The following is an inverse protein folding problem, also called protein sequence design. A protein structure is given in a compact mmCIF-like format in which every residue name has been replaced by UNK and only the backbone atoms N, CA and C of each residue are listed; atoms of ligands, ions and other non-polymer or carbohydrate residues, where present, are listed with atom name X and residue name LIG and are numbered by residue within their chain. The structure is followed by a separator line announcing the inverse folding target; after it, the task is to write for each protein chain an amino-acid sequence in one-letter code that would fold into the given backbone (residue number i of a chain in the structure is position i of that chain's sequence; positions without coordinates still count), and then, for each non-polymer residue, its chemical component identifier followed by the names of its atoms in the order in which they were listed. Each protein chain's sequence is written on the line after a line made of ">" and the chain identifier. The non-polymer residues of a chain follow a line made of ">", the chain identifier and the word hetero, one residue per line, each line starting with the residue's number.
data_IF_013901180182
#
_entry.id   IF_013901180182
#
_cell.length_a   1.000
_cell.length_b   1.000
_cell.length_c   1.000
_cell.angle_alpha   90.00
_cell.angle_beta   90.00
_cell.angle_gamma   90.00
#
_symmetry.space_group_name_H-M   'P 1'
#
loop_
_entity.id
_entity.type
_entity.pdbx_description
1 polymer ?
#
# COMPACT_ATOMS: atom_id res chain seq x y z
N UNK A 1 -33.89 -11.50 -20.14
CA UNK A 1 -32.51 -10.97 -21.19
C UNK A 1 -31.34 -10.17 -20.15
N UNK A 2 -31.83 -9.65 -18.81
CA UNK A 2 -30.06 -9.44 -17.57
C UNK A 2 -29.90 -10.03 -16.98
N UNK A 3 -30.09 -11.88 -17.25
CA UNK A 3 -29.11 -12.50 -16.62
C UNK A 3 -28.18 -12.73 -17.55
N UNK A 4 -28.30 -12.87 -18.99
CA UNK A 4 -27.29 -13.27 -19.85
C UNK A 4 -25.95 -12.23 -20.02
N UNK A 5 -26.78 -10.69 -19.76
CA UNK A 5 -25.72 -9.80 -19.54
C UNK A 5 -24.97 -9.68 -18.87
N UNK A 6 -25.22 -9.69 -17.27
CA UNK A 6 -24.79 -9.96 -15.94
C UNK A 6 -23.18 -11.15 -15.92
N UNK A 7 -24.21 -12.20 -16.79
CA UNK A 7 -22.89 -13.28 -16.58
C UNK A 7 -21.56 -12.95 -17.80
N UNK A 8 -22.12 -12.49 -18.55
CA UNK A 8 -21.11 -11.24 -19.46
C UNK A 8 -20.34 -10.74 -18.56
N UNK A 9 -20.27 -9.90 -18.54
CA UNK A 9 -20.07 -8.95 -17.29
C UNK A 9 -19.01 -9.98 -16.50
N UNK A 10 -19.91 -10.68 -15.65
CA UNK A 10 -18.96 -11.48 -14.86
C UNK A 10 -17.80 -12.27 -15.04
N UNK A 11 -18.03 -12.91 -16.50
CA UNK A 11 -17.11 -13.36 -16.76
C UNK A 11 -15.68 -12.20 -17.71
N UNK A 12 -16.14 -10.79 -18.03
CA UNK A 12 -15.08 -9.77 -18.29
C UNK A 12 -14.23 -9.63 -16.73
N UNK A 13 -14.99 -9.57 -15.76
CA UNK A 13 -14.65 -9.04 -14.98
C UNK A 13 -13.50 -10.34 -13.96
N UNK A 14 -14.26 -11.20 -13.98
CA UNK A 14 -13.22 -12.43 -13.63
C UNK A 14 -11.73 -12.43 -14.57
N UNK A 15 -11.93 -11.98 -15.85
CA UNK A 15 -10.80 -12.20 -16.76
C UNK A 15 -9.66 -11.21 -16.37
N UNK A 16 -10.36 -9.62 -15.80
CA UNK A 16 -9.62 -8.75 -16.00
C UNK A 16 -8.77 -9.01 -14.66
N UNK A 17 -9.39 -9.65 -13.52
CA UNK A 17 -9.04 -9.70 -12.25
C UNK A 17 -7.80 -10.72 -12.36
N UNK A 18 -8.01 -11.78 -13.12
CA UNK A 18 -7.06 -12.92 -13.21
C UNK A 18 -5.64 -12.17 -14.04
N UNK A 19 -5.32 -11.38 -15.31
CA UNK A 19 -4.79 -10.68 -16.09
C UNK A 19 -4.11 -9.83 -14.93
N UNK A 20 -4.96 -9.20 -14.09
CA UNK A 20 -4.29 -8.33 -13.03
C UNK A 20 -3.59 -8.78 -12.38
N UNK A 21 -4.04 -10.12 -11.22
CA UNK A 21 -3.33 -10.52 -10.36
C UNK A 21 -2.01 -11.61 -11.12
N UNK A 22 -1.76 -12.21 -12.21
CA UNK A 22 -0.45 -12.29 -12.91
C UNK A 22 0.38 -11.29 -13.22
N UNK A 23 -0.10 -10.23 -13.86
CA UNK A 23 0.37 -8.72 -13.41
C UNK A 23 1.13 -8.30 -12.32
N UNK A 24 0.30 -8.22 -11.62
CA UNK A 24 0.70 -7.94 -10.02
C UNK A 24 0.71 -8.98 -8.83
N UNK A 25 1.37 -9.99 -8.84
CA UNK A 25 1.86 -10.92 -8.19
C UNK A 25 1.95 -10.28 -6.80
N UNK A 26 2.48 -9.43 -6.15
CA UNK A 26 2.56 -8.73 -5.22
C UNK A 26 0.88 -8.17 -4.57
N UNK A 27 0.28 -7.42 -5.17
CA UNK A 27 -0.89 -7.14 -5.33
C UNK A 27 -1.68 -8.34 -5.08
N UNK A 28 -2.14 -9.74 -5.87
CA UNK A 28 -2.86 -10.75 -5.86
C UNK A 28 -2.61 -11.14 -4.41
N UNK A 29 -1.04 -11.14 -3.66
CA UNK A 29 -0.91 -12.03 -2.35
C UNK A 29 -1.55 -10.92 -1.73
N UNK A 30 -1.36 -9.41 -1.65
CA UNK A 30 -2.35 -9.08 -0.63
C UNK A 30 -3.71 -8.58 -0.53
N UNK A 31 -4.48 -9.46 -1.46
CA UNK A 31 -5.57 -9.96 -1.85
C UNK A 31 -6.24 -11.05 -1.57
N UNK A 32 -4.98 -11.65 -1.30
CA UNK A 32 -5.74 -13.19 -1.02
C UNK A 32 -5.17 -13.78 -2.10
N UNK A 33 -5.14 -14.00 -3.18
CA UNK A 33 -4.59 -14.76 -4.71
C UNK A 33 -3.48 -15.18 -4.31
N UNK A 34 -2.92 -16.27 -3.71
CA UNK A 34 -1.82 -17.07 -3.85
C UNK A 34 -1.28 -17.66 -5.48
N UNK A 35 -2.03 -17.44 -6.02
CA UNK A 35 -1.44 -18.37 -7.25
C UNK A 35 -0.48 -18.16 -7.98
N UNK A 36 0.11 -16.66 -7.79
CA UNK A 36 1.18 -15.67 -7.96
C UNK A 36 2.62 -15.39 -6.98
N UNK A 37 2.16 -16.30 -5.49
CA UNK A 37 3.41 -15.80 -5.07
C UNK A 37 4.81 -15.70 -5.13
N UNK A 38 5.30 -16.75 -5.82
CA UNK A 38 6.50 -16.82 -5.75
C UNK A 38 7.36 -15.96 -6.71
N UNK A 39 6.40 -14.80 -7.58
CA UNK A 39 7.01 -14.22 -8.48
C UNK A 39 6.64 -12.75 -7.72
N UNK A 40 7.86 -11.26 -8.81
CA UNK A 40 7.48 -10.43 -8.79
C UNK A 40 6.86 -9.40 -9.96
N UNK A 41 6.25 -8.42 -9.99
CA UNK A 41 5.99 -7.87 -11.10
C UNK A 41 7.32 -7.68 -12.01
N UNK A 42 7.14 -8.14 -13.19
CA UNK A 42 7.93 -7.38 -13.88
C UNK A 42 7.79 -5.91 -14.58
N UNK A 43 8.84 -5.49 -14.19
CA UNK A 43 9.33 -4.03 -14.47
C UNK A 43 9.55 -3.51 -15.63
N UNK A 44 9.79 -4.29 -16.62
CA UNK A 44 10.29 -4.00 -17.97
C UNK A 44 9.17 -3.58 -18.92
N UNK A 45 10.21 -2.98 -20.33
CA UNK A 45 9.31 -1.72 -21.09
C UNK A 45 8.04 -2.75 -22.03
N UNK A 46 8.44 -3.84 -22.13
CA UNK A 46 7.97 -5.14 -22.37
C UNK A 46 6.78 -5.47 -22.23
N UNK A 47 6.77 -5.92 -21.05
CA UNK A 47 6.00 -5.87 -19.69
C UNK A 47 4.91 -4.85 -19.80
N UNK A 48 5.42 -3.43 -19.57
CA UNK A 48 4.26 -2.78 -19.22
C UNK A 48 3.91 -2.21 -20.65
N UNK A 49 4.38 -2.52 -21.87
CA UNK A 49 3.87 -2.19 -23.25
C UNK A 49 2.63 -3.33 -23.60
N UNK A 50 2.84 -4.45 -22.71
CA UNK A 50 1.85 -5.38 -23.13
C UNK A 50 0.73 -5.32 -22.10
N UNK A 51 0.91 -4.72 -20.58
CA UNK A 51 0.01 -4.35 -19.80
C UNK A 51 -0.77 -2.77 -20.29
N UNK A 52 -0.45 -2.16 -21.12
CA UNK A 52 -0.88 -1.11 -21.61
C UNK A 52 -1.99 -1.75 -22.71
N UNK A 53 -1.39 -2.05 -23.86
CA UNK A 53 -2.08 -3.07 -24.87
C UNK A 53 -3.39 -3.60 -24.19
N UNK A 54 -3.34 -4.61 -22.88
CA UNK A 54 -4.21 -5.43 -22.62
C UNK A 54 -5.64 -4.44 -22.18
N UNK A 55 -4.99 -3.46 -20.98
CA UNK A 55 -6.40 -2.69 -21.03
C UNK A 55 -7.36 -1.65 -21.84
N UNK A 56 -6.43 -1.35 -23.20
CA UNK A 56 -7.32 -1.40 -23.93
C UNK A 56 -8.10 -2.48 -24.75
N UNK A 57 -8.04 -3.73 -24.52
CA UNK A 57 -8.90 -4.68 -24.82
C UNK A 57 -9.88 -4.78 -23.72
N UNK A 58 -9.41 -4.41 -22.47
CA UNK A 58 -10.25 -4.46 -21.45
C UNK A 58 -11.14 -3.81 -21.51
N UNK A 59 -10.67 -2.11 -21.80
CA UNK A 59 -11.57 -1.28 -21.72
C UNK A 59 -12.80 -1.35 -23.03
N UNK A 60 -12.29 -1.54 -23.93
CA UNK A 60 -13.15 -1.81 -25.38
C UNK A 60 -14.15 -2.85 -25.53
N UNK A 61 -14.22 -4.15 -24.28
CA UNK A 61 -14.69 -5.08 -24.15
C UNK A 61 -15.62 -4.64 -23.37
N UNK A 62 -15.73 -4.32 -22.15
CA UNK A 62 -16.52 -3.22 -21.44
C UNK A 62 -17.48 -2.13 -21.82
N UNK A 63 -16.65 -1.76 -22.45
CA UNK A 63 -17.74 -0.54 -23.30
C UNK A 63 -18.48 -1.19 -24.67
N UNK A 64 -18.33 -2.57 -24.68
CA UNK A 64 -19.42 -2.87 -25.26
C UNK A 64 -20.56 -3.52 -25.03
N UNK A 65 -20.45 -3.99 -23.76
CA UNK A 65 -21.33 -4.10 -22.63
C UNK A 65 -22.75 -3.39 -22.81
N UNK A 66 -23.49 -3.89 -22.85
CA UNK A 66 -25.37 -2.90 -22.78
C UNK A 66 -24.99 -3.08 -20.77
N UNK A 67 -24.98 -1.56 -20.46
CA UNK A 67 -24.54 -1.20 -19.19
C UNK A 67 -26.25 -1.60 -18.32
N UNK A 68 -27.13 -1.11 -19.26
CA UNK A 68 -28.53 -0.67 -18.93
C UNK A 68 -28.99 -2.23 -18.53
N UNK A 69 -28.51 -3.11 -19.26
CA UNK A 69 -28.99 -4.54 -18.90
C UNK A 69 -28.59 -4.97 -17.90
N UNK A 70 -27.19 -4.55 -17.02
CA UNK A 70 -26.73 -5.01 -16.22
C UNK A 70 -28.00 -5.08 -14.94
N UNK A 71 -27.63 -5.77 -13.69
CA UNK A 71 -28.32 -5.66 -12.63
C UNK A 71 -27.23 -4.52 -11.95
N UNK A 72 -28.20 -3.26 -10.97
CA UNK A 72 -27.79 -2.31 -10.48
C UNK A 72 -26.26 -3.07 -9.65
N UNK A 73 -26.22 -3.77 -8.84
CA UNK A 73 -24.82 -4.02 -8.53
C UNK A 73 -23.80 -4.34 -9.50
N UNK A 74 -24.18 -4.87 -10.80
CA UNK A 74 -23.50 -5.14 -11.46
C UNK A 74 -22.73 -3.87 -12.84
N UNK A 75 -24.17 -2.72 -12.58
CA UNK A 75 -23.53 -1.26 -12.99
C UNK A 75 -22.44 -0.62 -12.58
N UNK A 76 -22.73 -0.75 -10.61
CA UNK A 76 -21.66 -0.26 -9.77
C UNK A 76 -20.24 -1.47 -9.76
N UNK A 77 -19.80 -1.92 -9.91
CA UNK A 77 -18.99 -3.35 -10.55
C UNK A 77 -18.22 -2.75 -11.95
N UNK A 78 -19.07 -2.60 -12.95
CA UNK A 78 -18.63 -2.32 -14.40
C UNK A 78 -18.42 -0.41 -14.35
N UNK A 79 -18.81 0.57 -13.76
CA UNK A 79 -18.61 1.52 -13.43
C UNK A 79 -16.80 1.60 -12.53
N UNK A 80 -16.94 1.00 -11.52
CA UNK A 80 -15.44 0.75 -10.48
C UNK A 80 -14.09 0.31 -11.54
N UNK A 81 -14.88 -0.90 -12.43
CA UNK A 81 -13.79 -1.74 -13.30
C UNK A 81 -13.29 -0.71 -14.40
N UNK A 82 -14.37 0.37 -15.11
CA UNK A 82 -13.71 1.71 -15.92
C UNK A 82 -13.30 1.99 -15.64
N UNK A 83 -13.26 3.00 -14.47
CA UNK A 83 -12.10 3.66 -13.33
C UNK A 83 -10.73 3.11 -12.92
N UNK A 84 -10.69 1.77 -12.46
CA UNK A 84 -9.45 0.68 -12.65
C UNK A 84 -8.77 1.24 -13.39
N UNK A 85 -9.61 0.90 -15.06
CA UNK A 85 -8.63 0.75 -16.37
C UNK A 85 -7.94 2.37 -16.52
N UNK A 86 -9.30 3.04 -16.21
CA UNK A 86 -8.94 4.45 -16.51
C UNK A 86 -7.43 4.95 -16.04
N UNK A 87 -6.96 4.76 -14.54
CA UNK A 87 -6.39 4.93 -13.72
C UNK A 87 -5.26 4.65 -13.61
N UNK A 88 -5.32 3.03 -14.45
CA UNK A 88 -4.07 2.43 -14.77
C UNK A 88 -3.45 2.90 -16.08
N UNK A 89 -4.12 3.23 -16.85
CA UNK A 89 -3.72 3.88 -18.32
C UNK A 89 -2.92 5.60 -18.26
N UNK A 90 -3.75 6.39 -17.02
CA UNK A 90 -3.62 7.62 -16.86
C UNK A 90 -2.01 7.15 -15.90
N UNK A 91 -1.42 6.38 -15.06
CA UNK A 91 -0.25 6.14 -14.48
C UNK A 91 0.44 5.54 -15.53
N UNK A 92 0.25 4.78 -16.28
CA UNK A 92 1.03 3.98 -17.41
C UNK A 92 1.81 5.38 -18.19
N UNK A 93 1.06 5.88 -18.61
CA UNK A 93 0.88 6.98 -20.17
C UNK A 93 1.39 8.42 -19.82
N UNK A 94 0.85 9.04 -18.39
CA UNK A 94 0.96 10.37 -17.96
C UNK A 94 1.84 10.53 -16.93
N UNK A 95 1.39 9.77 -15.72
CA UNK A 95 2.41 9.72 -14.78
C UNK A 95 3.46 8.98 -14.71
N UNK A 96 3.69 8.35 -15.58
CA UNK A 96 5.10 7.71 -15.78
C UNK A 96 5.99 7.06 -14.55
N UNK A 97 5.41 6.93 -13.65
CA UNK A 97 6.35 6.76 -12.70
C UNK A 97 7.68 5.88 -12.41
N UNK A 98 7.53 4.81 -13.29
CA UNK A 98 8.16 3.76 -13.37
C UNK A 98 9.72 4.70 -14.16
N UNK A 99 9.46 5.64 -14.79
CA UNK A 99 10.37 6.20 -14.97
C UNK A 99 11.58 7.28 -14.18
N UNK A 100 10.87 7.82 -13.27
CA UNK A 100 11.65 8.78 -11.97
C UNK A 100 11.08 8.81 -10.89
N UNK A 101 10.54 7.55 -9.94
CA UNK A 101 10.26 7.41 -8.86
C UNK A 101 10.71 5.65 -8.50
N UNK A 102 11.97 5.98 -7.75
CA UNK A 102 12.59 4.65 -7.02
C UNK A 102 12.24 3.81 -6.17
N UNK A 103 11.21 4.05 -5.62
CA UNK A 103 10.08 3.84 -4.56
C UNK A 103 9.69 2.58 -5.25
N UNK A 104 9.21 2.19 -6.31
CA UNK A 104 8.68 1.60 -6.89
C UNK A 104 9.41 -0.05 -7.11
N UNK A 105 10.77 0.22 -7.38
CA UNK A 105 11.16 -0.83 -7.29
C UNK A 105 11.59 -1.27 -6.49
N UNK A 106 11.02 -0.94 -4.92
CA UNK A 106 11.57 -1.98 -3.91
C UNK A 106 10.95 -2.81 -3.83
N UNK A 107 11.11 -4.27 -3.21
CA UNK A 107 10.46 -5.64 -3.34
C UNK A 107 9.83 -5.70 -1.93
N UNK A 108 10.51 -5.18 -1.43
CA UNK A 108 10.11 -5.70 0.19
C UNK A 108 9.24 -5.41 1.05
N UNK A 109 8.20 -4.83 0.55
CA UNK A 109 6.37 -5.52 0.49
C UNK A 109 6.43 -6.20 0.49
N UNK A 110 6.62 -7.00 -0.85
CA UNK A 110 6.08 -7.80 -1.81
C UNK A 110 6.99 -9.19 -1.01
N UNK A 111 8.03 -9.38 -0.51
CA UNK A 111 8.59 -10.42 0.40
C UNK A 111 7.63 -10.02 1.60
N UNK A 112 7.53 -9.54 2.46
CA UNK A 112 7.45 -8.74 3.71
C UNK A 112 5.68 -9.92 3.82
N UNK A 113 4.76 -9.62 2.70
CA UNK A 113 3.37 -10.04 2.99
C UNK A 113 3.91 -11.78 3.21
N UNK A 114 4.60 -12.46 2.65
CA UNK A 114 5.03 -13.69 2.70
C UNK A 114 5.41 -14.67 3.90
N UNK A 115 5.96 -13.49 4.62
CA UNK A 115 6.19 -13.51 5.86
C UNK A 115 5.56 -13.32 7.19
N UNK A 116 4.68 -11.97 7.07
CA UNK A 116 3.87 -11.26 7.92
C UNK A 116 2.67 -11.80 7.92
N UNK A 117 2.35 -12.60 7.00
CA UNK A 117 1.33 -13.37 7.36
C UNK A 117 0.70 -14.90 7.32
N UNK A 118 0.07 -15.84 7.51
CA UNK A 118 -0.09 -17.08 7.98
C UNK A 118 -1.18 -17.81 7.38
N UNK A 119 -1.01 -17.46 5.80
CA UNK A 119 -2.26 -17.69 4.84
C UNK A 119 -1.78 -19.04 4.57
N UNK A 120 -1.01 -19.91 4.81
CA UNK A 120 -0.27 -20.99 4.54
C UNK A 120 0.60 -21.35 5.47
N UNK A 121 1.17 -22.94 5.41
CA UNK A 121 2.29 -23.32 6.38
C UNK A 121 3.66 -22.27 5.75
N UNK A 122 4.08 -22.36 7.01
CA UNK A 122 5.42 -21.57 6.51
C UNK A 122 6.81 -22.11 5.38
N UNK A 123 6.70 -23.27 5.34
CA UNK A 123 7.49 -24.01 4.33
C UNK A 123 7.07 -23.52 3.24
N UNK A 124 5.75 -23.25 2.50
CA UNK A 124 5.26 -23.13 1.16
C UNK A 124 5.53 -21.36 0.95
N UNK A 125 5.45 -21.07 1.90
CA UNK A 125 5.11 -19.34 1.80
C UNK A 125 7.05 -18.99 1.97
N UNK A 126 7.96 -19.32 2.45
CA UNK A 126 9.25 -19.86 2.19
C UNK A 126 9.63 -20.09 1.01
N UNK A 127 9.05 -20.96 0.44
CA UNK A 127 9.19 -21.51 -0.78
C UNK A 127 8.85 -20.17 -1.90
N UNK A 128 7.87 -19.85 -1.75
CA UNK A 128 7.30 -18.31 -2.50
C UNK A 128 8.49 -17.29 -2.03
N UNK A 129 9.09 -17.15 -1.05
CA UNK A 129 9.96 -16.11 -0.80
C UNK A 129 11.28 -15.89 -1.32
N UNK A 130 11.48 -17.57 -1.73
CA UNK A 130 13.05 -17.82 -2.36
C UNK A 130 12.52 -18.03 -3.52
N UNK A 131 11.52 -17.78 -4.00
CA UNK A 131 10.78 -17.56 -5.74
C UNK A 131 11.03 -16.37 -6.03
N UNK A 132 10.43 -15.30 -5.06
CA UNK A 132 10.44 -13.52 -5.49
C UNK A 132 12.30 -13.21 -5.13
N UNK A 133 13.19 -13.70 -4.36
CA UNK A 133 14.15 -13.48 -3.79
C UNK A 133 15.15 -13.86 -5.44
N UNK A 134 15.03 -14.70 -5.98
CA UNK A 134 15.63 -15.24 -7.18
C UNK A 134 15.23 -14.10 -8.35
N UNK A 135 14.01 -13.37 -8.22
CA UNK A 135 14.13 -12.65 -9.35
C UNK A 135 14.81 -11.37 -9.13
N UNK A 136 15.01 -10.51 -7.75
CA UNK A 136 15.17 -9.72 -7.94
C UNK A 136 16.68 -9.38 -7.87
N UNK A 137 17.38 -9.53 -8.46
CA UNK A 137 18.31 -9.37 -9.34
C UNK A 137 18.09 -8.60 -10.77
N UNK A 138 17.47 -9.32 -11.55
CA UNK A 138 16.71 -9.21 -12.95
C UNK A 138 15.60 -7.54 -13.02
N UNK A 139 14.80 -7.54 -11.41
CA UNK A 139 14.19 -6.84 -11.29
C UNK A 139 14.65 -5.43 -11.21
N UNK A 140 16.05 -5.22 -10.34
CA UNK A 140 16.66 -4.59 -9.99
C UNK A 140 17.46 -3.70 -11.41
N UNK A 141 17.65 -4.86 -11.79
CA UNK A 141 18.61 -4.39 -13.25
C UNK A 141 17.67 -3.50 -13.80
N UNK A 142 16.71 -4.33 -14.19
CA UNK A 142 15.82 -3.68 -15.16
C UNK A 142 15.09 -2.03 -14.69
N UNK A 143 14.96 -1.98 -13.15
CA UNK A 143 14.37 -0.89 -13.17
C UNK A 143 15.65 0.51 -13.07
N UNK A 144 17.06 0.04 -12.79
CA UNK A 144 18.06 1.58 -13.15
C UNK A 144 18.16 1.34 -14.41
N UNK A 145 17.28 0.87 -15.54
CA UNK A 145 17.54 1.23 -17.35
C UNK A 145 16.31 2.23 -17.33
N UNK A 146 15.54 2.19 -16.76
CA UNK A 146 14.19 2.68 -16.62
C UNK A 146 14.35 4.17 -15.67
N UNK A 147 14.43 4.26 -14.84
CA UNK A 147 14.71 5.29 -14.23
C UNK A 147 16.20 6.21 -13.99
N UNK A 148 15.34 7.60 -14.84
CA UNK A 148 16.16 8.46 -15.72
C UNK A 148 16.38 9.99 -14.10
N UNK A 149 15.91 10.79 -14.81
CA UNK A 149 16.26 11.98 -13.32
C UNK A 149 15.19 11.63 -12.27
N UNK A 150 15.91 11.80 -10.70
CA UNK A 150 14.56 11.29 -9.91
C UNK A 150 14.68 12.52 -9.13
N UNK A 151 13.31 12.44 -8.21
CA UNK A 151 13.04 13.67 -7.33
C UNK A 151 13.90 13.56 -6.10
N UNK A 152 14.97 14.43 -5.62
CA UNK A 152 15.83 13.79 -4.44
C UNK A 152 15.48 13.41 -3.05
N UNK A 153 14.06 14.20 -2.99
CA UNK A 153 13.11 13.41 -1.46
C UNK A 153 12.90 11.95 -1.73
N UNK A 154 12.69 11.81 -3.03
CA UNK A 154 12.34 10.21 -3.22
C UNK A 154 13.49 9.27 -3.50
N UNK A 155 15.01 9.61 -3.63
CA UNK A 155 16.00 8.84 -3.67
C UNK A 155 16.20 8.86 -2.18
N UNK A 156 16.08 9.96 -1.16
CA UNK A 156 16.57 9.93 -0.12
C UNK A 156 15.50 8.48 0.77
N UNK A 157 14.44 8.78 0.34
CA UNK A 157 13.74 7.84 1.12
C UNK A 157 13.83 6.21 0.37
N UNK A 158 13.88 6.00 -1.06
CA UNK A 158 13.67 5.48 -1.19
C UNK A 158 15.49 4.06 -0.82
N UNK A 159 16.98 5.22 -0.57
CA UNK A 159 17.91 4.20 0.02
C UNK A 159 17.47 3.94 1.54
N UNK A 160 16.63 4.68 2.42
CA UNK A 160 15.98 4.15 3.94
C UNK A 160 15.32 2.85 3.42
N UNK A 161 14.53 3.34 2.49
CA UNK A 161 13.62 1.46 2.64
C UNK A 161 14.58 0.61 2.03
N UNK A 162 15.58 0.57 1.06
CA UNK A 162 15.93 -0.44 0.60
C UNK A 162 17.04 -0.70 1.94
N UNK A 163 17.74 -0.37 2.87
CA UNK A 163 17.85 -0.24 3.92
C UNK A 163 17.23 -1.30 4.63
N UNK A 164 16.27 -1.02 4.63
CA UNK A 164 15.56 -1.48 5.89
C UNK A 164 14.50 -3.13 4.65
N UNK A 165 15.04 -3.16 3.86
CA UNK A 165 14.64 -4.34 2.99
C UNK A 165 15.66 -5.57 2.92
N UNK A 166 16.90 -4.86 2.99
CA UNK A 166 18.03 -5.89 2.88
C UNK A 166 17.94 -6.13 4.73
N UNK A 167 17.87 -5.56 5.66
CA UNK A 167 17.59 -6.02 7.22
C UNK A 167 16.04 -7.38 7.28
N UNK A 168 15.17 -7.03 6.21
CA UNK A 168 14.24 -7.69 6.47
C UNK A 168 14.67 -9.21 5.69
N UNK A 169 15.16 -9.42 4.34
CA UNK A 169 16.04 -10.12 3.94
C UNK A 169 17.16 -11.27 4.55
N UNK A 170 18.11 -10.24 5.53
CA UNK A 170 18.66 -11.13 6.36
C UNK A 170 18.60 -11.13 7.74
N UNK A 171 17.56 -11.08 8.27
CA UNK A 171 17.23 -10.63 9.72
C UNK A 171 15.53 -11.77 10.04
N UNK A 172 14.60 -11.47 8.97
CA UNK A 172 12.92 -11.98 9.13
C UNK A 172 13.20 -13.28 8.49
N UNK A 173 13.88 -13.52 7.49
CA UNK A 173 14.12 -14.42 6.97
C UNK A 173 14.54 -15.49 7.48
N UNK A 174 15.89 -15.06 8.39
CA UNK A 174 16.73 -16.44 9.42
C UNK A 174 15.70 -16.42 10.49
N UNK A 175 14.79 -15.69 11.00
CA UNK A 175 13.76 -16.10 12.49
C UNK A 175 12.62 -16.79 11.92
N UNK A 176 12.44 -16.65 10.51
CA UNK A 176 11.45 -17.60 9.59
C UNK A 176 12.02 -18.58 9.59
N UNK A 177 13.76 -19.09 9.02
CA UNK A 177 14.23 -20.14 8.96
C UNK A 177 14.09 -20.94 10.21
N UNK A 178 14.36 -20.95 11.46
CA UNK A 178 14.48 -21.06 12.49
C UNK A 178 13.71 -21.97 12.94
N UNK A 179 11.90 -21.46 12.28
CA UNK A 179 11.04 -22.29 12.69
C UNK A 179 10.89 -22.82 11.57
N UNK A 180 11.43 -23.10 10.28
CA UNK A 180 11.33 -23.83 9.27
C UNK A 180 12.88 -24.16 8.80
N UNK A 181 13.27 -25.08 9.59
CA UNK A 181 15.05 -25.33 8.80
C UNK A 181 15.08 -25.89 7.66
N UNK A 182 13.61 -26.69 7.69
CA UNK A 182 14.01 -27.35 5.94
C UNK A 182 13.88 -26.66 4.32
N UNK A 183 13.61 -25.82 4.75
CA UNK A 183 13.40 -24.39 3.91
C UNK A 183 14.96 -23.43 3.28
N UNK A 184 15.85 -24.09 4.46
CA UNK A 184 17.36 -23.50 4.31
C UNK A 184 18.06 -23.35 3.14
N UNK A 185 17.86 -24.69 2.70
CA UNK A 185 18.74 -24.50 1.42
C UNK A 185 18.21 -24.04 0.57
N UNK A 186 16.92 -23.79 0.33
CA UNK A 186 16.46 -23.35 -1.06
C UNK A 186 16.73 -21.90 -0.81
N UNK A 187 16.34 -21.10 0.34
CA UNK A 187 16.70 -19.68 0.58
C UNK A 187 18.47 -19.68 0.25
N UNK A 188 19.58 -20.18 0.79
CA UNK A 188 20.87 -20.22 1.04
C UNK A 188 20.93 -20.04 -0.73
N UNK A 189 20.17 -20.66 -1.60
CA UNK A 189 20.79 -20.49 -3.34
C UNK A 189 20.30 -19.15 -3.71
N UNK A 190 19.27 -18.44 -3.34
CA UNK A 190 18.61 -17.35 -3.65
C UNK A 190 19.55 -15.73 -2.95
N UNK A 191 19.51 -16.38 -2.00
CA UNK A 191 19.29 -14.93 -0.89
C UNK A 191 20.91 -14.07 -0.98
N UNK A 192 22.15 -14.78 -1.27
CA UNK A 192 22.87 -13.88 -1.65
C UNK A 192 23.20 -13.20 -2.86
N UNK A 193 22.90 -13.38 -3.87
CA UNK A 193 22.57 -12.43 -5.17
C UNK A 193 21.67 -11.87 -4.77
N UNK A 194 20.37 -12.14 -3.99
CA UNK A 194 19.01 -10.69 -3.53
C UNK A 194 20.01 -9.89 -2.40
N UNK A 195 20.70 -10.28 -1.89
CA UNK A 195 21.64 -9.20 -0.87
C UNK A 195 22.02 -8.29 -1.45
N UNK A 196 23.34 -8.81 -2.61
CA UNK A 196 23.89 -8.38 -3.06
C UNK A 196 23.75 -7.11 -4.42
N UNK A 197 22.51 -7.63 -4.95
CA UNK A 197 21.48 -6.44 -5.78
C UNK A 197 21.10 -5.66 -5.22
N UNK A 198 20.54 -5.84 -3.92
CA UNK A 198 19.59 -4.95 -3.29
C UNK A 198 20.84 -3.84 -2.95
N UNK A 199 21.97 -4.04 -1.88
CA UNK A 199 22.64 -3.09 -1.13
C UNK A 199 23.49 -2.40 -2.71
N UNK A 200 23.83 -3.31 -3.71
CA UNK A 200 24.44 -2.17 -5.04
C UNK A 200 23.69 -1.58 -6.07
N UNK A 201 21.87 -1.65 -5.90
CA UNK A 201 20.78 -0.45 -5.95
C UNK A 201 21.07 0.56 -4.96
N UNK A 202 20.97 -0.01 -3.45
CA UNK A 202 21.28 1.26 -2.53
C UNK A 202 22.44 2.10 -2.98
N UNK A 203 23.37 1.47 -2.96
CA UNK A 203 24.48 2.72 -3.66
C UNK A 203 24.98 2.85 -4.61
N UNK A 204 24.15 2.47 -5.88
CA UNK A 204 23.60 3.59 -7.20
C UNK A 204 22.85 4.23 -6.84
N UNK A 205 21.78 4.22 -5.89
CA UNK A 205 20.92 5.52 -5.28
C UNK A 205 21.37 6.47 -4.81
N UNK A 206 22.36 5.81 -3.90
CA UNK A 206 23.24 7.40 -3.40
C UNK A 206 24.44 7.74 -4.55
N UNK A 207 25.31 7.19 -5.07
CA UNK A 207 25.90 7.73 -6.33
C UNK A 207 25.01 8.62 -6.74
N UNK A 208 23.84 8.57 -7.03
CA UNK A 208 22.90 9.57 -7.77
C UNK A 208 22.44 10.72 -7.49
N UNK A 209 22.04 10.16 -5.70
CA UNK A 209 21.89 11.60 -4.90
C UNK A 209 23.04 12.45 -4.80
N UNK A 210 24.12 12.11 -4.66
CA UNK A 210 25.25 12.52 -4.66
C UNK A 210 25.74 13.33 -5.58
N UNK A 211 25.25 12.51 -7.29
CA UNK A 211 25.41 13.76 -8.40
C UNK A 211 24.28 14.62 -8.87
N UNK A 212 23.58 14.46 -8.16
CA UNK A 212 22.09 15.24 -8.38
C UNK A 212 22.36 16.56 -7.37
N UNK A 213 23.60 17.19 -7.57
CA UNK A 213 23.93 18.66 -7.11
C UNK A 213 23.02 19.49 -7.31
N UNK A 214 22.22 20.51 -6.93
CA UNK A 214 21.56 21.38 -7.32
C UNK A 214 21.51 22.25 -8.38
N UNK A 215 21.62 21.63 -9.77
CA UNK A 215 21.55 22.49 -11.01
C UNK A 215 21.29 23.79 -11.10
N UNK A 216 21.20 24.36 -12.58
CA UNK A 216 20.66 26.01 -12.53
C UNK A 216 19.26 26.00 -12.19
N UNK A 217 18.75 24.47 -12.81
CA UNK A 217 17.42 24.07 -12.59
C UNK A 217 16.91 24.06 -11.53
N UNK A 218 17.07 24.04 -10.39
CA UNK A 218 17.37 22.79 -8.87
C UNK A 218 16.68 21.52 -9.14
N UNK A 219 16.15 20.73 -7.73
CA UNK A 219 15.55 19.29 -7.55
C UNK A 219 14.62 19.54 -8.66
N UNK A 220 13.92 17.86 -8.89
CA UNK A 220 12.99 17.52 -10.30
C UNK A 220 12.38 17.66 -8.69
N UNK A 221 11.18 18.97 -9.02
CA UNK A 221 10.10 18.93 -8.37
C UNK A 221 9.18 17.65 -8.44
N UNK A 222 8.90 17.28 -7.04
CA UNK A 222 7.78 15.92 -7.21
C UNK A 222 6.27 15.80 -7.54
N UNK A 223 6.37 17.03 -7.69
CA UNK A 223 4.89 17.66 -7.67
C UNK A 223 4.87 17.37 -9.19
N UNK A 224 3.30 16.95 -9.70
CA UNK A 224 2.90 16.62 -10.71
C UNK A 224 2.23 17.51 -11.58
N UNK A 225 2.09 18.41 -10.76
CA UNK A 225 0.95 19.67 -11.79
C UNK A 225 -0.35 19.64 -11.38
N UNK A 226 -1.45 20.97 -11.51
CA UNK A 226 -2.35 21.04 -11.54
C UNK A 226 -3.30 20.01 -12.07
N UNK A 227 -3.24 19.96 -13.28
CA UNK A 227 -3.54 19.62 -14.56
C UNK A 227 -3.83 17.98 -14.21
N UNK A 228 -2.63 17.35 -13.85
CA UNK A 228 -2.30 15.40 -13.53
C UNK A 228 -3.07 15.30 -12.37
N UNK A 229 -2.65 16.49 -11.08
CA UNK A 229 -3.39 16.31 -9.47
C UNK A 229 -5.03 16.06 -9.93
N UNK A 230 -5.59 17.36 -10.26
CA UNK A 230 -7.20 17.24 -11.22
C UNK A 230 -7.27 15.92 -11.43
N UNK A 231 -6.82 15.49 -12.56
CA UNK A 231 -7.11 13.99 -13.27
C UNK A 231 -7.04 13.08 -12.08
N UNK A 232 -5.98 12.58 -11.46
CA UNK A 232 -5.86 12.33 -10.31
C UNK A 232 -6.99 12.08 -9.17
N UNK A 233 -7.05 13.01 -8.87
CA UNK A 233 -8.49 13.17 -7.61
C UNK A 233 -9.49 12.42 -8.48
N UNK A 234 -9.75 13.17 -9.42
CA UNK A 234 -11.11 12.86 -9.90
C UNK A 234 -10.93 11.02 -10.52
N UNK A 235 -10.20 10.30 -10.79
CA UNK A 235 -9.71 8.81 -10.75
C UNK A 235 -9.39 8.29 -10.17
N UNK A 236 -9.06 8.94 -8.66
CA UNK A 236 -9.19 8.22 -6.99
C UNK A 236 -10.24 8.02 -6.49
N UNK A 237 -10.89 9.47 -6.78
CA UNK A 237 -12.02 9.22 -5.75
C UNK A 237 -13.63 9.16 -6.78
N UNK A 238 -13.21 7.87 -8.12
CA UNK A 238 -14.38 8.10 -8.68
C UNK A 238 -15.85 8.85 -8.95
N UNK A 239 -15.04 10.52 -8.94
CA UNK A 239 -15.81 11.30 -8.87
C UNK A 239 -15.00 12.45 -9.54
N UNK A 240 -16.13 13.10 -10.02
CA UNK A 240 -15.60 15.01 -10.36
C UNK A 240 -15.45 15.75 -9.16
N UNK A 241 -14.22 16.19 -8.84
CA UNK A 241 -13.57 16.46 -7.79
C UNK A 241 -12.95 17.91 -7.88
N UNK A 242 -13.66 18.90 -7.20
CA UNK A 242 -13.01 20.61 -7.27
C UNK A 242 -12.26 20.48 -6.01
N UNK A 243 -10.67 20.44 -6.73
CA UNK A 243 -9.71 20.79 -5.66
C UNK A 243 -9.79 22.23 -4.77
N UNK A 244 -10.25 22.94 -5.41
CA UNK A 244 -10.28 24.44 -4.28
C UNK A 244 -11.51 24.27 -3.91
N UNK A 245 -12.25 23.97 -4.49
CA UNK A 245 -13.58 23.55 -3.47
C UNK A 245 -13.17 23.18 -2.21
N UNK A 246 -12.70 21.86 -2.23
CA UNK A 246 -11.99 20.74 -1.27
C UNK A 246 -10.96 21.44 0.00
N UNK A 247 -10.26 22.41 -0.92
CA UNK A 247 -9.42 22.86 0.18
C UNK A 247 -10.29 24.31 0.82
N UNK A 248 -11.10 25.11 0.47
CA UNK A 248 -11.92 26.22 1.00
C UNK A 248 -12.44 25.61 1.92
N UNK A 249 -12.95 24.54 1.49
CA UNK A 249 -14.33 23.49 3.01
C UNK A 249 -12.90 23.18 4.23
N UNK A 250 -12.17 22.68 3.86
CA UNK A 250 -11.27 22.15 4.72
C UNK A 250 -10.22 23.18 5.34
N UNK A 251 -9.98 24.22 4.86
CA UNK A 251 -10.12 25.62 5.75
C UNK A 251 -10.92 26.25 6.54
N UNK A 252 -11.97 26.31 6.28
CA UNK A 252 -12.99 26.19 7.06
C UNK A 252 -13.66 25.57 8.27
N UNK A 253 -13.19 23.59 7.92
CA UNK A 253 -13.22 23.19 9.19
C UNK A 253 -12.00 23.16 10.05
N UNK A 254 -10.83 23.35 9.51
CA UNK A 254 -9.54 23.79 9.82
C UNK A 254 -10.20 24.70 11.19
N UNK A 255 -10.46 26.19 10.92
CA UNK A 255 -10.46 26.92 11.61
C UNK A 255 -11.74 26.36 12.83
N UNK A 256 -12.43 26.09 12.60
CA UNK A 256 -13.71 25.53 13.29
C UNK A 256 -13.30 24.09 14.41
N UNK A 257 -12.43 23.31 14.49
CA UNK A 257 -12.10 22.18 14.93
C UNK A 257 -10.55 22.98 15.28
N UNK A 258 -9.86 24.05 14.90
CA UNK A 258 -8.83 24.53 15.72
C UNK A 258 -9.67 25.52 16.93
N UNK A 259 -10.96 26.25 16.73
CA UNK A 259 -12.03 26.55 17.56
C UNK A 259 -11.90 26.23 18.93
N UNK A 260 -12.86 25.06 18.83
CA UNK A 260 -13.53 23.64 19.39
C UNK A 260 -12.45 23.29 20.31
N UNK A 261 -10.70 22.88 19.44
CA UNK A 261 -9.71 22.44 20.88
C UNK A 261 -9.29 23.39 22.05
N UNK A 262 -9.38 25.12 21.08
CA UNK A 262 -8.99 25.88 22.21
C UNK A 262 -9.95 25.94 22.99
N UNK A 263 -11.42 26.05 22.81
CA UNK A 263 -12.70 26.29 24.04
C UNK A 263 -12.24 24.64 24.46
N UNK A 264 -12.08 23.63 24.43
CA UNK A 264 -12.55 22.59 25.04
C UNK A 264 -11.00 22.22 25.94
N UNK A 265 -9.51 23.22 25.55
CA UNK A 265 -8.50 23.37 26.33
C UNK A 265 -8.64 24.43 27.38
N UNK A 266 -9.55 25.19 27.31
CA UNK A 266 -9.79 26.02 28.33
C UNK A 266 -10.56 25.76 29.61
N UNK A 267 -11.52 24.68 29.09
CA UNK A 267 -12.74 23.94 30.01
C UNK A 267 -11.58 22.87 30.42
N UNK A 268 -10.72 22.40 30.13
CA UNK A 268 -9.40 21.54 31.01
C UNK A 268 -8.76 22.52 31.77
N UNK A 269 -8.19 22.97 31.18
CA UNK A 269 -6.97 24.14 32.76
C UNK A 269 -8.02 24.71 33.38
N UNK A 270 -9.17 24.70 33.19
CA UNK A 270 -9.87 25.81 34.01
C UNK A 270 -9.63 27.63 34.12
N UNK A 271 -9.35 27.85 32.78
CA UNK A 271 -9.23 29.13 31.78
C UNK A 271 -10.04 30.24 31.48
N UNK A 272 -10.57 31.48 31.15
CA UNK A 272 -11.43 32.36 31.04
C UNK A 272 -10.86 32.50 29.96
N UNK A 273 -9.26 31.99 29.07
CA UNK A 273 -8.72 32.20 27.80
C UNK A 273 -8.57 31.51 26.79
N UNK A 274 -9.28 31.07 26.23
CA UNK A 274 -9.49 29.93 25.43
C UNK A 274 -8.26 30.37 23.76
N UNK A 275 -6.94 29.32 23.53
CA UNK A 275 -6.12 30.09 22.80
C UNK A 275 -4.98 28.95 22.56
N UNK A 276 -4.04 29.13 21.52
CA UNK A 276 -2.97 28.22 21.34
C UNK A 276 -1.96 27.99 22.71
N UNK A 277 -1.50 29.11 23.19
CA UNK A 277 -0.90 28.90 24.85
C UNK A 277 -1.60 27.68 26.07
N UNK A 278 -2.83 28.00 25.78
CA UNK A 278 -3.64 27.27 26.88
C UNK A 278 -3.71 26.34 26.21
N UNK A 279 -3.75 25.42 24.76
CA UNK A 279 -4.52 24.48 24.36
C UNK A 279 -2.53 23.40 24.17
N UNK A 280 -1.66 24.14 24.40
CA UNK A 280 -0.13 23.58 24.26
C UNK A 280 -0.06 23.39 25.90
N UNK A 281 -0.08 24.12 26.50
CA UNK A 281 -0.12 24.10 28.10
C UNK A 281 -1.19 22.90 28.90
N UNK A 282 -2.24 22.06 28.11
CA UNK A 282 -3.07 21.08 28.14
C UNK A 282 -2.20 20.02 27.77
N UNK A 283 -1.92 20.34 26.17
CA UNK A 283 -1.34 18.62 25.93
C UNK A 283 0.03 18.48 26.40
N UNK A 284 0.87 19.15 27.07
CA UNK A 284 2.12 19.42 27.80
C UNK A 284 1.75 18.54 28.95
N UNK A 285 0.21 19.01 29.61
CA UNK A 285 0.46 18.27 30.90
C UNK A 285 -0.22 16.53 30.48
N UNK A 286 -1.27 16.57 30.14
CA UNK A 286 -1.31 15.37 29.31
C UNK A 286 -0.76 14.19 28.56
N UNK A 287 0.80 15.00 27.92
CA UNK A 287 1.80 13.86 27.24
C UNK A 287 2.78 13.35 28.97
N UNK A 288 1.99 14.19 30.02
CA UNK A 288 2.72 13.42 31.23
C UNK A 288 2.25 11.92 31.34
N UNK A 289 1.09 11.73 31.25
CA UNK A 289 0.27 10.51 31.07
C UNK A 289 0.48 9.49 29.70
N UNK A 290 1.42 9.42 29.15
CA UNK A 290 1.42 8.59 28.09
C UNK A 290 2.06 7.59 27.75
N UNK A 291 1.49 6.64 27.25
CA UNK A 291 1.85 4.72 27.12
C UNK A 291 3.53 5.15 26.27
N UNK A 292 4.32 4.35 26.74
CA UNK A 292 5.99 3.83 26.25
C UNK A 292 5.84 2.90 25.47
N UNK A 293 6.91 2.84 24.42
CA UNK A 293 7.43 1.24 24.12
C UNK A 293 6.97 -0.02 24.90
N UNK A 294 6.97 -0.20 25.96
CA UNK A 294 6.64 -1.23 26.76
C UNK A 294 5.37 -1.41 27.10
N UNK A 295 4.58 -0.42 27.18
CA UNK A 295 2.79 -0.11 27.44
C UNK A 295 2.30 0.29 26.27
N UNK A 296 2.65 0.40 25.41
CA UNK A 296 1.64 1.19 23.90
C UNK A 296 0.69 -0.05 23.67
N UNK A 297 1.31 -1.26 23.27
CA UNK A 297 0.58 -2.04 23.01
C UNK A 297 -0.44 -2.91 23.30
N UNK A 298 -0.24 -3.11 24.89
CA UNK A 298 -1.27 -3.12 26.62
C UNK A 298 -2.41 -2.52 25.80
N UNK A 299 -2.23 -0.73 26.21
CA UNK A 299 -2.73 0.45 25.57
C UNK A 299 -3.88 0.26 24.67
N UNK A 300 -3.41 -0.19 23.25
CA UNK A 300 -4.04 -0.34 22.20
C UNK A 300 -4.52 -1.13 21.88
N UNK A 301 -4.59 -2.17 22.72
CA UNK A 301 -5.12 -3.49 22.72
C UNK A 301 -6.43 -3.34 24.01
N UNK A 302 -6.38 -2.89 24.79
CA UNK A 302 -7.50 -2.24 25.83
C UNK A 302 -8.13 -1.63 25.04
N UNK A 303 -7.71 0.03 24.58
CA UNK A 303 -8.42 0.50 23.64
C UNK A 303 -9.40 -0.17 22.20
N UNK A 304 -8.92 -0.97 21.94
CA UNK A 304 -9.77 -1.97 20.60
C UNK A 304 -10.39 -2.39 21.38
N UNK A 305 -10.28 -3.24 22.58
CA UNK A 305 -11.83 -4.03 23.30
C UNK A 305 -12.45 -3.31 23.94
N UNK A 306 -12.23 -1.84 24.16
CA UNK A 306 -13.81 -1.11 24.78
C UNK A 306 -13.92 -0.43 23.51
N UNK A 307 -13.67 -0.29 22.54
CA UNK A 307 -14.25 0.93 21.51
C UNK A 307 -15.01 -0.29 20.75
N UNK A 308 -14.39 -1.98 20.63
CA UNK A 308 -15.34 -3.23 19.84
C UNK A 308 -16.49 -3.15 21.15
N UNK A 309 -16.41 -3.39 22.04
CA UNK A 309 -17.94 -3.54 22.75
C UNK A 309 -18.59 -1.70 22.96
N UNK A 310 -18.09 -0.69 22.89
CA UNK A 310 -18.90 0.26 22.82
C UNK A 310 -19.72 0.34 21.24
N UNK A 311 -19.34 -0.09 20.09
CA UNK A 311 -20.09 -0.05 18.44
C UNK A 311 -20.74 -1.42 18.98
N UNK A 312 -21.02 -2.62 19.08
CA UNK A 312 -21.65 -3.52 19.40
C UNK A 312 -22.79 -3.16 20.37
N UNK A 313 -22.62 -2.21 21.58
CA UNK A 313 -23.26 -2.18 22.52
C UNK A 313 -24.53 -1.03 22.02
N UNK A 314 -23.60 -0.36 20.98
CA UNK A 314 -24.50 0.65 20.34
C UNK A 314 -25.33 0.12 18.98
N UNK A 315 -24.85 -1.09 18.43
CA UNK A 315 -25.58 -1.46 17.19
C UNK A 315 -24.65 0.18 16.25
N UNK A 316 -23.82 0.33 16.05
CA UNK A 316 -23.16 1.30 14.99
C UNK A 316 -23.38 0.73 14.10
N UNK A 317 -22.57 -0.01 13.78
CA UNK A 317 -22.07 -0.97 12.27
C UNK A 317 -22.28 -2.49 12.46
N UNK A 318 -22.22 -3.02 11.81
CA UNK A 318 -21.68 -4.94 12.56
C UNK A 318 -20.52 -5.38 12.55
N UNK A 319 -20.33 -5.64 13.38
CA UNK A 319 -18.93 -6.02 14.30
C UNK A 319 -18.72 -7.52 13.42
N UNK A 320 -17.19 -7.79 13.12
CA UNK A 320 -17.38 -8.87 12.73
C UNK A 320 -16.43 -9.96 13.72
N UNK A 321 -16.72 -11.05 13.60
CA UNK A 321 -16.14 -11.66 14.80
C UNK A 321 -14.54 -12.13 14.65
N UNK A 322 -14.05 -11.73 13.61
CA UNK A 322 -12.48 -12.12 13.38
C UNK A 322 -12.06 -11.41 14.12
N UNK A 323 -10.59 -11.90 15.12
CA UNK A 323 -9.70 -11.70 15.82
C UNK A 323 -8.61 -10.46 15.18
N UNK A 324 -8.61 -8.90 15.66
CA UNK A 324 -7.60 -8.13 15.07
C UNK A 324 -6.51 -8.18 16.49
N UNK A 325 -5.17 -8.35 15.54
CA UNK A 325 -4.16 -8.13 16.32
C UNK A 325 -3.47 -6.89 16.28
N UNK A 326 -3.32 -6.42 17.27
CA UNK A 326 -2.30 -4.92 17.64
C UNK A 326 -0.73 -5.65 17.57
N UNK A 327 -0.23 -5.22 16.42
CA UNK A 327 1.14 -5.86 16.07
C UNK A 327 2.22 -4.27 16.23
N UNK A 328 3.35 -4.14 16.58
CA UNK A 328 4.69 -3.16 16.30
C UNK A 328 4.17 -2.78 14.89
N UNK A 329 4.51 -1.71 14.15
CA UNK A 329 4.84 -1.60 12.83
C UNK A 329 6.13 -2.06 12.18
N UNK A 330 6.51 -2.53 11.36
CA UNK A 330 7.18 -3.92 10.69
C UNK A 330 8.05 -2.50 10.54
N UNK A 331 9.69 -2.81 10.36
CA UNK A 331 10.89 -1.80 10.12
C UNK A 331 10.74 -1.28 9.05
N UNK A 332 10.64 -1.98 7.80
CA UNK A 332 10.10 -1.42 6.35
C UNK A 332 8.97 -0.42 6.06
N UNK A 333 8.22 -0.61 6.87
CA UNK A 333 7.11 0.71 6.82
C UNK A 333 7.59 2.01 7.87
N UNK A 334 8.35 1.94 8.80
CA UNK A 334 9.04 2.91 9.85
C UNK A 334 9.67 4.25 8.89
N UNK A 335 10.08 3.91 7.81
CA UNK A 335 10.62 4.89 6.99
C UNK A 335 9.67 6.21 6.19
N UNK A 336 8.73 5.41 6.26
CA UNK A 336 7.48 6.27 5.48
C UNK A 336 6.28 6.69 6.40
N UNK A 337 6.09 6.72 7.67
CA UNK A 337 5.16 7.08 8.67
C UNK A 337 5.38 7.33 9.80
N UNK A 338 5.72 8.50 10.49
CA UNK A 338 5.84 8.33 12.05
C UNK A 338 4.73 7.93 12.88
N UNK A 339 3.23 7.84 11.97
CA UNK A 339 1.73 7.88 12.82
C UNK A 339 1.07 6.91 11.76
N UNK A 340 1.45 5.91 10.88
CA UNK A 340 0.24 4.88 10.33
C UNK A 340 0.16 3.92 11.49
N UNK A 341 -1.40 3.87 11.78
CA UNK A 341 -1.62 2.13 12.38
C UNK A 341 -2.46 1.81 11.39
N UNK A 342 -1.85 0.64 11.08
CA UNK A 342 -2.09 -0.29 9.71
C UNK A 342 -3.00 -1.28 10.44
N UNK A 343 -4.48 -1.66 10.28
CA UNK A 343 -5.38 -1.92 10.88
C UNK A 343 -5.19 -3.36 9.49
N UNK A 344 -4.53 -4.33 10.25
CA UNK A 344 -4.58 -5.62 8.66
C UNK A 344 -5.80 -6.53 9.20
N UNK A 345 -6.85 -6.65 8.08
CA UNK A 345 -7.95 -7.55 8.43
C UNK A 345 -7.27 -9.02 8.39
N UNK A 346 -7.14 -9.90 9.12
CA UNK A 346 -6.78 -11.29 9.22
C UNK A 346 -7.50 -11.68 8.40
N UNK A 347 -8.16 -12.02 7.61
CA UNK A 347 -8.61 -13.40 6.98
C UNK A 347 -8.27 -14.66 7.26
N UNK A 348 -8.57 -15.01 8.31
CA UNK A 348 -8.23 -16.62 9.06
C UNK A 348 -9.44 -17.27 7.96
N UNK A 349 -8.71 -18.66 6.94
CA UNK A 349 -9.38 -19.81 6.45
C UNK A 349 -10.04 -20.40 6.96
N UNK A 350 -11.18 -20.33 7.33
CA UNK A 350 -11.79 -21.43 7.72
C UNK A 350 -12.11 -22.67 6.81
N UNK A 351 -11.29 -23.97 7.17
CA UNK A 351 -11.28 -24.79 5.97
C UNK A 351 -12.58 -25.49 5.99
N UNK A 352 -13.07 -26.21 5.15
CA UNK A 352 -14.33 -26.42 4.90
C UNK A 352 -14.66 -27.54 6.18
N UNK A 353 -15.24 -28.02 7.14
CA UNK A 353 -15.82 -28.48 8.23
C UNK A 353 -16.19 -30.01 7.19
N UNK A 354 -15.66 -31.29 7.44
CA UNK A 354 -16.13 -32.37 7.35
C UNK A 354 -16.87 -32.61 8.48
N UNK A 355 -18.44 -32.52 7.23
CA UNK A 355 -19.39 -33.21 8.21
C UNK A 355 -19.37 -34.79 7.67
N UNK A 356 -19.32 -35.82 8.72
CA UNK A 356 -20.08 -36.83 9.53
C UNK A 356 -21.81 -36.62 9.13
#
# INVERSE_FOLDING_TARGET
>A
MRGGADAEFTKLATGYLDDRAERHPDLATGLGDHRFDAHLPDPSQDALASERRALDGWRARLTALDADALADEHQVDAAMMADSLARRVFEIDELAEHTWNPLLANPGRAIYQLLARDFAPLPDRLASVAGRLAEVPAALAEARRQLGRMPRVHVETAIGQFGGTIALVSNQVDDALEAAPGSARQIAQVRPAALEALDAHRGWLSARLAEAAPGPDGDLDPRIGPERFARKLSLTLSAAADADAILARTRVELDQVSEQIAELAAQIAGSAEPGPATVRRVLDRLAVDVPDDTTILGFCRDALAAQTAFVTDRRLVSVHEDPIEVIPMPAIDRGVGETAMNVGSGAGSSGPGESQ
#
